data_IF_881207994761
#
_entry.id   IF_881207994761
#
_cell.length_a   1.000
_cell.length_b   1.000
_cell.length_c   1.000
_cell.angle_alpha   90.00
_cell.angle_beta   90.00
_cell.angle_gamma   90.00
#
_symmetry.space_group_name_H-M   'P 1'
#
loop_
_entity.id
_entity.type
_entity.pdbx_description
1 polymer ?
#
# COMPACT_ATOMS: atom_id res chain seq x y z
N UNK A 1 -23.33 16.93 -2.35
CA UNK A 1 -21.61 16.87 -1.58
C UNK A 1 -21.02 17.00 -3.17
N UNK A 2 -20.40 17.77 -3.12
CA UNK A 2 -18.77 17.74 -4.01
C UNK A 2 -17.64 16.78 -3.48
N UNK A 3 -17.42 16.04 -4.74
CA UNK A 3 -16.59 14.97 -4.37
C UNK A 3 -15.48 15.45 -4.04
N UNK A 4 -14.62 15.40 -2.85
CA UNK A 4 -13.49 16.42 -2.41
C UNK A 4 -12.16 16.18 -3.36
N UNK A 5 -11.14 16.84 -3.55
CA UNK A 5 -10.66 17.54 -4.86
C UNK A 5 -9.81 15.64 -4.85
N UNK A 6 -9.56 15.41 -5.82
CA UNK A 6 -8.65 14.18 -5.57
C UNK A 6 -7.47 14.90 -5.32
N UNK A 7 -6.27 13.98 -4.84
CA UNK A 7 -5.35 14.41 -4.57
C UNK A 7 -4.30 14.23 -5.58
N UNK A 8 -3.49 15.58 -5.50
CA UNK A 8 -3.09 15.94 -6.69
C UNK A 8 -1.68 15.05 -6.67
N UNK A 9 -1.88 13.91 -6.48
CA UNK A 9 -0.70 12.36 -7.08
C UNK A 9 -0.10 12.37 -8.50
N UNK A 10 1.13 12.65 -8.93
CA UNK A 10 1.38 12.62 -10.38
C UNK A 10 3.02 11.89 -10.08
N UNK A 11 3.53 12.14 -11.65
CA UNK A 11 4.98 11.58 -11.88
C UNK A 11 5.09 10.17 -11.38
N UNK A 12 6.53 9.85 -11.33
CA UNK A 12 7.15 8.78 -10.68
C UNK A 12 7.09 7.71 -9.37
N UNK A 13 6.34 7.12 -9.11
CA UNK A 13 6.21 6.69 -8.22
C UNK A 13 6.73 4.85 -7.99
N UNK A 14 7.62 4.73 -7.84
CA UNK A 14 8.05 3.26 -7.57
C UNK A 14 7.78 2.29 -6.77
N UNK A 15 7.22 0.86 -6.89
CA UNK A 15 7.10 0.12 -6.62
C UNK A 15 8.36 -0.24 -5.79
N UNK A 16 7.82 -0.36 -4.04
CA UNK A 16 9.11 -0.87 -3.37
C UNK A 16 9.70 -2.27 -2.96
N UNK A 17 10.67 -2.64 -3.12
CA UNK A 17 11.08 -3.94 -2.04
C UNK A 17 10.74 -3.71 -0.80
N UNK A 18 10.61 -5.27 -0.01
CA UNK A 18 10.28 -5.67 1.18
C UNK A 18 12.05 -6.10 1.75
N UNK A 19 12.65 -5.59 2.41
CA UNK A 19 14.04 -5.59 2.76
C UNK A 19 13.74 -6.75 3.73
N UNK A 20 14.11 -8.09 4.09
CA UNK A 20 13.68 -8.92 5.22
C UNK A 20 15.34 -9.60 5.53
N UNK A 21 15.58 -9.99 6.88
CA UNK A 21 16.46 -10.62 7.88
C UNK A 21 16.31 -11.88 7.02
N UNK A 22 17.27 -12.97 7.40
CA UNK A 22 16.31 -14.54 6.95
C UNK A 22 15.46 -14.87 8.17
N UNK A 23 15.18 -14.32 9.28
CA UNK A 23 14.90 -14.74 10.04
C UNK A 23 13.53 -14.30 9.56
N UNK A 24 12.74 -13.58 8.61
CA UNK A 24 11.85 -12.51 8.44
C UNK A 24 11.51 -11.50 8.54
N UNK A 25 12.45 -10.59 9.68
CA UNK A 25 12.34 -9.32 10.53
C UNK A 25 12.76 -8.64 9.60
N UNK A 26 11.96 -7.41 9.53
CA UNK A 26 11.95 -5.80 8.46
C UNK A 26 13.87 -5.51 8.48
N UNK A 27 14.03 -5.48 7.46
CA UNK A 27 15.57 -4.47 7.73
C UNK A 27 15.37 -2.76 7.13
N UNK A 28 14.65 -2.50 8.30
CA UNK A 28 13.91 -1.35 8.61
C UNK A 28 15.21 0.14 7.77
N UNK A 29 16.44 0.13 8.24
CA UNK A 29 17.72 0.56 7.81
C UNK A 29 18.03 0.95 6.33
N UNK A 30 17.81 -0.40 5.92
CA UNK A 30 17.79 -0.66 4.65
C UNK A 30 16.65 -0.24 3.61
N UNK A 31 15.86 -0.42 3.94
CA UNK A 31 14.74 0.27 3.59
C UNK A 31 14.42 1.76 3.41
N UNK A 32 14.94 2.27 5.03
CA UNK A 32 14.81 3.56 4.43
C UNK A 32 15.91 4.32 3.73
N UNK A 33 16.98 3.73 3.59
CA UNK A 33 18.28 4.00 2.93
C UNK A 33 17.97 4.24 1.57
N UNK A 34 16.96 3.16 0.64
CA UNK A 34 16.59 3.08 -0.35
C UNK A 34 15.23 4.36 -0.44
N UNK A 35 14.75 4.31 0.62
CA UNK A 35 13.38 5.41 0.05
C UNK A 35 13.94 6.92 0.06
N UNK A 36 15.32 7.08 1.16
CA UNK A 36 16.31 8.60 0.90
C UNK A 36 16.79 8.25 -0.39
N UNK A 37 17.79 7.49 -1.08
CA UNK A 37 17.70 7.34 -2.58
C UNK A 37 17.15 7.63 -3.68
N UNK A 38 15.63 7.10 -3.39
CA UNK A 38 14.77 7.09 -3.88
C UNK A 38 14.18 8.41 -4.00
N UNK A 39 13.96 9.00 -2.84
CA UNK A 39 13.41 10.01 -3.31
C UNK A 39 14.22 11.62 -3.44
N UNK A 40 15.72 11.67 -3.07
CA UNK A 40 16.47 12.54 -3.34
C UNK A 40 16.86 12.29 -5.23
N UNK A 41 16.57 10.96 -5.68
CA UNK A 41 16.43 11.31 -7.19
C UNK A 41 15.17 11.47 -8.17
N UNK A 42 13.78 12.42 -7.11
CA UNK A 42 13.58 12.99 -7.79
C UNK A 42 11.74 12.35 -7.69
N UNK A 43 11.55 10.87 -7.11
CA UNK A 43 10.43 10.15 -6.91
C UNK A 43 8.89 11.32 -6.35
N UNK A 44 7.88 11.02 -6.87
CA UNK A 44 6.91 11.46 -6.56
C UNK A 44 5.54 11.14 -5.71
N UNK A 45 6.47 10.12 -5.19
CA UNK A 45 5.44 9.37 -4.38
C UNK A 45 6.01 7.92 -4.44
N UNK A 46 5.96 6.76 -3.02
CA UNK A 46 6.55 5.75 -3.04
C UNK A 46 5.08 4.59 -2.75
N UNK A 47 5.17 3.46 -3.15
CA UNK A 47 3.96 2.42 -3.26
C UNK A 47 4.95 0.98 -2.68
N UNK A 48 4.77 0.88 -1.04
CA UNK A 48 5.10 -0.39 -0.64
C UNK A 48 3.93 -1.79 -0.86
N UNK A 49 4.68 -2.67 -0.73
CA UNK A 49 3.03 -3.86 -1.06
C UNK A 49 3.01 -4.04 -2.28
N UNK A 50 3.06 -3.58 -3.07
CA UNK A 50 3.07 -4.03 -4.65
C UNK A 50 3.33 -5.41 -4.81
N UNK A 51 3.31 -6.37 -5.94
CA UNK A 51 4.35 -7.86 -6.43
C UNK A 51 5.32 -7.17 -6.15
N UNK A 52 6.34 -6.43 -6.63
CA UNK A 52 7.79 -6.35 -6.68
C UNK A 52 8.22 -6.02 -5.00
N UNK A 53 7.08 -5.78 -3.54
CA UNK A 53 7.20 -5.73 -2.35
C UNK A 53 7.08 -7.06 -1.74
N UNK A 54 6.96 -8.04 -2.85
CA UNK A 54 6.27 -9.44 -2.13
C UNK A 54 5.00 -9.65 -0.87
N UNK A 55 4.34 -9.09 -1.29
CA UNK A 55 3.24 -8.76 0.03
C UNK A 55 2.65 -10.08 0.10
N UNK A 56 2.43 -11.12 -1.33
CA UNK A 56 1.92 -12.55 -0.85
C UNK A 56 2.75 -13.52 0.13
N UNK A 57 3.85 -12.92 0.57
CA UNK A 57 4.99 -14.10 1.21
C UNK A 57 4.62 -13.05 2.30
N UNK A 58 4.33 -12.02 2.84
CA UNK A 58 4.86 -11.11 4.29
C UNK A 58 3.43 -11.87 5.07
N UNK A 59 3.68 -12.09 6.08
CA UNK A 59 2.31 -11.68 7.39
C UNK A 59 1.94 -10.47 7.61
N UNK A 60 0.89 -10.56 7.89
CA UNK A 60 0.01 -8.88 8.55
C UNK A 60 1.26 -8.15 8.87
N UNK A 61 2.02 -8.68 10.43
CA UNK A 61 2.86 -7.92 11.38
C UNK A 61 4.05 -7.21 10.09
N UNK A 62 4.44 -8.31 9.48
CA UNK A 62 5.32 -7.94 8.60
C UNK A 62 5.16 -6.91 7.44
N UNK A 63 3.95 -7.02 6.55
CA UNK A 63 3.19 -5.58 6.40
C UNK A 63 2.54 -5.13 6.83
N UNK A 64 2.65 -4.85 7.98
CA UNK A 64 2.69 -3.51 8.46
C UNK A 64 3.55 -2.61 9.02
N UNK A 65 5.34 -3.40 9.62
CA UNK A 65 6.59 -2.90 9.40
C UNK A 65 6.62 -2.21 8.74
N UNK A 66 6.40 -2.80 7.65
CA UNK A 66 6.98 -2.68 6.10
C UNK A 66 6.66 -0.78 5.58
N UNK A 67 4.86 -1.00 6.18
CA UNK A 67 3.93 0.31 6.29
C UNK A 67 4.63 1.34 7.31
N UNK A 68 4.76 0.94 8.24
CA UNK A 68 5.45 2.12 9.14
C UNK A 68 6.70 2.88 9.24
N UNK A 69 7.94 1.65 8.61
CA UNK A 69 9.11 1.75 7.95
C UNK A 69 9.06 3.16 6.84
N UNK A 70 8.08 2.50 5.62
CA UNK A 70 7.92 3.61 4.67
C UNK A 70 7.60 5.02 5.35
N UNK A 71 6.51 4.82 5.65
CA UNK A 71 5.98 6.32 6.54
C UNK A 71 6.96 7.45 7.31
N UNK A 72 7.63 6.16 7.95
CA UNK A 72 8.83 7.10 9.21
C UNK A 72 9.78 7.68 8.37
N UNK A 73 10.33 6.70 7.17
CA UNK A 73 11.35 7.26 6.62
C UNK A 73 11.03 7.82 5.33
N UNK A 74 9.41 8.12 4.90
CA UNK A 74 9.11 9.21 4.05
C UNK A 74 9.28 10.61 4.18
N UNK A 75 8.51 10.36 6.00
CA UNK A 75 8.45 11.49 6.76
C UNK A 75 8.21 12.98 5.65
N UNK A 76 6.67 12.58 5.11
CA UNK A 76 6.19 13.74 4.54
C UNK A 76 6.52 14.18 3.12
N UNK A 77 7.90 13.81 3.01
CA UNK A 77 8.76 14.16 1.80
C UNK A 77 7.94 14.15 0.41
N UNK A 78 7.50 13.15 0.50
CA UNK A 78 6.80 12.41 -0.91
C UNK A 78 5.44 11.49 -0.18
N UNK A 79 4.52 11.45 -0.79
CA UNK A 79 3.30 10.50 -0.13
C UNK A 79 3.28 8.96 -0.29
N UNK A 80 3.02 8.42 0.64
CA UNK A 80 3.10 6.92 0.61
C UNK A 80 2.06 6.34 0.20
N UNK A 81 1.72 5.47 -0.88
CA UNK A 81 0.77 4.63 -0.63
C UNK A 81 0.75 3.02 -0.93
N UNK A 82 0.63 2.45 -0.06
CA UNK A 82 0.71 0.90 0.21
C UNK A 82 0.15 0.27 -0.82
N UNK A 83 -0.06 -0.81 -0.91
CA UNK A 83 -0.83 -1.69 -1.59
C UNK A 83 -2.12 -2.55 -0.59
N UNK A 84 -3.01 -2.64 -0.37
CA UNK A 84 -4.00 -3.45 0.23
C UNK A 84 -4.23 -4.70 -0.81
N UNK A 85 -3.99 -5.94 -0.39
CA UNK A 85 -3.98 -6.87 -1.33
C UNK A 85 -4.70 -8.15 -0.48
N UNK A 86 -5.74 -8.90 -0.71
CA UNK A 86 -6.41 -10.04 -0.17
C UNK A 86 -7.39 -10.57 -1.11
N UNK A 87 -7.43 -11.57 -1.21
CA UNK A 87 -8.37 -12.39 -1.39
C UNK A 87 -9.98 -12.30 -0.57
N UNK A 88 -9.75 -11.65 0.80
CA UNK A 88 -11.20 -11.51 1.32
C UNK A 88 -11.04 -10.21 1.68
N UNK A 89 -12.27 -9.79 2.37
CA UNK A 89 -12.79 -8.71 2.14
C UNK A 89 -12.57 -7.81 3.65
N UNK A 90 -12.49 -8.71 5.02
CA UNK A 90 -12.27 -8.81 6.32
C UNK A 90 -11.12 -8.96 6.47
N UNK A 91 -10.30 -9.00 6.01
CA UNK A 91 -8.48 -8.90 6.00
C UNK A 91 -7.78 -7.32 5.23
N UNK A 92 -8.75 -7.67 3.64
CA UNK A 92 -7.97 -5.92 3.16
C UNK A 92 -8.94 -4.68 3.75
N UNK A 93 -9.63 -4.73 4.65
CA UNK A 93 -10.41 -3.94 5.26
C UNK A 93 -9.69 -3.53 6.36
N UNK A 94 -9.36 -4.79 7.45
CA UNK A 94 -8.08 -4.87 8.28
C UNK A 94 -6.53 -4.21 7.96
N UNK A 95 -6.25 -4.40 6.62
CA UNK A 95 -4.94 -4.11 5.73
C UNK A 95 -5.40 -2.45 5.67
N UNK A 96 -6.21 -1.92 5.16
CA UNK A 96 -6.70 -0.27 4.67
C UNK A 96 -6.48 -0.03 6.40
N UNK A 97 -7.50 -0.20 7.35
CA UNK A 97 -7.15 0.55 8.41
C UNK A 97 -5.94 0.79 9.70
N UNK A 98 -5.67 -0.49 9.37
CA UNK A 98 -4.05 -0.38 9.78
C UNK A 98 -3.20 0.60 9.01
N UNK A 99 -3.27 0.55 7.61
CA UNK A 99 -2.18 1.34 7.07
C UNK A 99 -2.64 3.47 7.41
N UNK A 100 -4.18 3.64 7.27
CA UNK A 100 -4.61 4.78 7.40
C UNK A 100 -3.80 4.49 9.30
N UNK A 101 -3.86 4.31 10.34
CA UNK A 101 -3.83 4.28 11.27
C UNK A 101 -2.06 4.46 11.52
N UNK A 102 -1.24 4.29 10.87
CA UNK A 102 0.32 4.63 11.09
C UNK A 102 0.82 6.09 10.16
N UNK A 103 -0.39 6.49 9.00
CA UNK A 103 -0.02 7.84 8.12
C UNK A 103 0.19 7.17 6.76
N UNK A 104 -0.20 6.32 6.34
CA UNK A 104 -0.46 6.60 5.00
C UNK A 104 -1.02 7.28 4.29
N UNK A 105 -0.77 7.91 3.44
CA UNK A 105 -1.26 8.89 2.67
C UNK A 105 -2.31 8.52 1.42
N UNK A 106 -2.66 8.02 1.21
CA UNK A 106 -3.80 6.34 0.32
C UNK A 106 -3.07 4.95 0.51
N UNK A 107 -4.07 4.38 -0.37
CA UNK A 107 -4.07 2.91 -0.99
C UNK A 107 -4.25 2.76 -2.04
N UNK A 108 -3.37 1.41 -2.29
CA UNK A 108 -3.48 1.00 -3.45
C UNK A 108 -4.23 -0.29 -3.41
N UNK A 109 -5.52 -0.37 -4.13
CA UNK A 109 -6.59 -1.46 -3.34
C UNK A 109 -6.23 -2.95 -4.42
N UNK A 110 -5.98 -3.80 -3.92
CA UNK A 110 -5.28 -5.11 -5.39
C UNK A 110 -6.49 -5.83 -5.06
N UNK A 111 -7.10 -6.32 -5.91
CA UNK A 111 -8.29 -7.66 -5.33
C UNK A 111 -7.44 -8.84 -6.16
N UNK A 112 -7.07 -9.85 -5.03
CA UNK A 112 -6.48 -10.97 -4.99
C UNK A 112 -7.66 -12.40 -5.33
N UNK A 113 -7.36 -12.96 -6.49
CA UNK A 113 -8.40 -14.02 -6.93
C UNK A 113 -8.05 -15.10 -7.17
N UNK A 114 -8.52 -16.34 -6.11
CA UNK A 114 -8.13 -17.68 -6.58
C UNK A 114 -9.22 -18.26 -7.59
N UNK A 115 -10.13 -17.99 -7.19
CA UNK A 115 -11.11 -18.25 -8.21
C UNK A 115 -11.82 -17.04 -8.82
N UNK A 116 -12.45 -17.31 -10.22
CA UNK A 116 -13.07 -16.14 -10.47
C UNK A 116 -14.41 -15.58 -9.61
N UNK A 117 -14.33 -14.36 -9.73
CA UNK A 117 -15.35 -13.40 -8.68
C UNK A 117 -16.47 -12.14 -9.97
N UNK A 118 -17.61 -12.49 -9.94
CA UNK A 118 -18.59 -11.72 -10.60
C UNK A 118 -18.42 -10.47 -10.54
N UNK A 119 -19.08 -9.27 -10.88
CA UNK A 119 -18.78 -8.15 -11.27
C UNK A 119 -19.24 -7.17 -9.47
N UNK A 120 -20.59 -8.06 -9.86
CA UNK A 120 -21.06 -7.21 -8.27
C UNK A 120 -20.04 -7.84 -6.76
N UNK A 121 -19.11 -8.82 -6.91
CA UNK A 121 -18.16 -8.57 -5.53
C UNK A 121 -17.25 -8.51 -5.96
N UNK A 122 -16.11 -8.18 -6.94
CA UNK A 122 -15.36 -6.81 -7.82
C UNK A 122 -15.59 -5.79 -7.02
N UNK A 123 -17.15 -5.20 -7.24
CA UNK A 123 -17.64 -3.67 -6.81
C UNK A 123 -17.61 -4.32 -5.15
N UNK A 124 -18.10 -5.04 -4.85
CA UNK A 124 -18.26 -4.94 -3.27
C UNK A 124 -16.98 -5.28 -2.81
N UNK A 125 -15.89 -5.48 -3.17
CA UNK A 125 -14.32 -5.75 -2.63
C UNK A 125 -13.86 -4.33 -2.51
N UNK A 126 -14.07 -3.62 -3.62
CA UNK A 126 -13.46 -2.06 -3.35
C UNK A 126 -14.30 -1.07 -2.75
N UNK A 127 -15.48 -1.52 -2.71
CA UNK A 127 -16.41 -0.49 -2.14
C UNK A 127 -15.71 -0.51 -0.74
N UNK A 128 -16.23 -1.65 0.12
CA UNK A 128 -15.59 -1.59 1.33
C UNK A 128 -14.49 -1.47 1.58
N UNK A 129 -13.68 -1.73 1.11
CA UNK A 129 -12.49 -0.85 1.56
C UNK A 129 -12.89 0.66 0.92
N UNK A 130 -12.91 0.99 0.66
CA UNK A 130 -13.20 2.75 0.23
C UNK A 130 -14.09 3.32 1.52
N UNK A 131 -15.08 2.19 2.00
CA UNK A 131 -15.71 2.79 3.17
C UNK A 131 -15.12 2.74 4.48
N UNK A 132 -13.93 2.00 4.50
CA UNK A 132 -12.99 1.30 6.15
C UNK A 132 -12.39 2.45 5.85
N UNK A 133 -11.79 3.65 5.00
CA UNK A 133 -10.90 4.43 5.41
C UNK A 133 -11.55 5.79 4.93
N UNK A 134 -11.01 6.56 5.52
CA UNK A 134 -11.05 8.40 4.75
C UNK A 134 -9.96 8.35 3.84
N UNK A 135 -8.77 7.73 3.31
CA UNK A 135 -7.80 7.87 2.38
C UNK A 135 -8.72 7.30 1.25
N UNK A 136 -7.47 8.30 -0.18
CA UNK A 136 -7.93 8.38 -1.70
C UNK A 136 -7.60 6.48 -1.65
N UNK A 137 -8.22 5.79 -2.15
CA UNK A 137 -8.39 4.52 -3.09
C UNK A 137 -7.87 4.76 -4.36
N UNK A 138 -7.09 3.74 -5.18
CA UNK A 138 -6.58 3.86 -6.05
C UNK A 138 -6.86 2.59 -6.14
N UNK A 139 -7.59 2.12 -7.45
CA UNK A 139 -8.13 0.47 -8.21
C UNK A 139 -6.80 0.30 -8.77
N UNK A 140 -6.33 -1.09 -8.56
CA UNK A 140 -5.19 -1.78 -9.17
C UNK A 140 -5.89 -3.07 -10.24
N UNK A 141 -5.43 -2.79 -11.40
CA UNK A 141 -5.81 -3.83 -12.28
C UNK A 141 -5.09 -4.12 -12.88
N UNK A 142 -4.34 -5.84 -12.83
CA UNK A 142 -3.45 -6.27 -13.70
C UNK A 142 -4.27 -7.96 -14.05
N UNK A 143 -5.29 -7.80 -15.17
CA UNK A 143 -5.58 -8.71 -15.93
C UNK A 143 -4.35 -10.19 -15.64
#
# INVERSE_FOLDING_TARGET
MNAPSQPGWHGVMPYLVSPLTAGGELRADVLARLIDDLIAAGVHGLSPLGSTGEFAYLNQAQRLAVVEASVAAAHGRVPVIPGVASCAIPDAVAQARAYEAVGADGILAIMEAYFPVGDDGVVAYFQAIAEAVSLPVVLYTNP
#
